data_IF_333238970916
#
_entry.id   IF_333238970916
#
_cell.length_a   1.000
_cell.length_b   1.000
_cell.length_c   1.000
_cell.angle_alpha   90.00
_cell.angle_beta   90.00
_cell.angle_gamma   90.00
#
_symmetry.space_group_name_H-M   'P 1'
#
loop_
_entity.id
_entity.type
_entity.pdbx_description
1 polymer ?
#
# COMPACT_ATOMS: atom_id res chain seq x y z
N UNK A 1 1.50 11.12 14.00
CA UNK A 1 0.84 10.02 12.89
C UNK A 1 2.31 9.15 12.43
N UNK A 2 2.18 8.28 11.89
CA UNK A 2 3.04 7.28 11.34
C UNK A 2 3.44 8.40 9.83
N UNK A 3 5.20 8.28 9.71
CA UNK A 3 5.78 8.90 8.99
C UNK A 3 5.53 7.62 7.32
N UNK A 4 4.94 6.61 7.10
CA UNK A 4 4.51 5.71 5.99
C UNK A 4 2.98 6.22 6.12
N UNK A 5 2.34 6.48 7.13
CA UNK A 5 0.34 7.13 6.62
C UNK A 5 0.66 8.18 5.82
N UNK A 6 1.20 9.20 6.68
CA UNK A 6 1.55 10.60 6.54
C UNK A 6 2.19 10.43 4.86
N UNK A 7 2.77 9.67 4.54
CA UNK A 7 3.05 9.88 2.75
C UNK A 7 2.57 8.30 1.91
N UNK A 8 1.61 7.78 2.14
CA UNK A 8 0.69 6.83 1.93
C UNK A 8 -0.21 7.74 0.84
N UNK A 9 -0.13 7.54 -0.55
CA UNK A 9 -1.31 8.03 -1.26
C UNK A 9 -1.97 6.68 -2.33
N UNK A 10 -2.58 6.74 -3.36
CA UNK A 10 -3.22 5.84 -3.79
C UNK A 10 -3.94 6.91 -5.15
N UNK A 11 -4.00 5.75 -6.00
CA UNK A 11 -4.67 6.66 -7.40
C UNK A 11 -5.26 4.97 -7.86
N UNK A 12 -6.65 5.63 -8.40
CA UNK A 12 -7.21 4.61 -9.25
C UNK A 12 -7.79 5.38 -10.54
N UNK A 13 -7.36 4.40 -11.75
CA UNK A 13 -7.70 4.84 -13.17
C UNK A 13 -7.90 3.79 -13.94
N UNK A 14 -9.06 3.88 -14.73
CA UNK A 14 -9.69 2.74 -15.14
C UNK A 14 -9.03 2.92 -16.70
N UNK A 15 -8.54 1.34 -16.69
CA UNK A 15 -7.96 0.93 -17.83
C UNK A 15 -8.79 0.42 -18.89
N UNK A 16 -10.15 -0.04 -18.60
CA UNK A 16 -11.27 -0.01 -19.83
C UNK A 16 -12.65 -0.24 -18.74
N UNK A 17 -13.36 -0.55 -19.17
CA UNK A 17 -15.12 -0.64 -18.32
C UNK A 17 -15.57 -1.63 -17.53
N UNK A 18 -14.24 -2.28 -17.43
CA UNK A 18 -14.46 -3.37 -16.33
C UNK A 18 -13.68 -3.83 -15.54
N UNK A 19 -12.48 -2.76 -15.60
CA UNK A 19 -11.08 -2.90 -14.34
C UNK A 19 -10.91 -1.61 -14.23
N UNK A 20 -10.28 -1.32 -13.29
CA UNK A 20 -9.63 -0.19 -12.34
C UNK A 20 -8.45 -1.13 -12.33
N UNK A 21 -7.19 -0.07 -12.50
CA UNK A 21 -5.73 -0.54 -12.01
C UNK A 21 -5.66 0.35 -10.67
N UNK A 22 -5.03 0.18 -9.61
CA UNK A 22 -5.08 0.67 -8.12
C UNK A 22 -3.38 1.07 -8.28
N UNK A 23 -2.74 1.88 -7.73
CA UNK A 23 -1.67 2.01 -7.56
C UNK A 23 -1.45 2.85 -6.08
N UNK A 24 -0.80 2.10 -5.27
CA UNK A 24 -0.78 2.50 -3.60
C UNK A 24 1.33 3.18 -3.71
N UNK A 25 1.52 4.07 -3.20
CA UNK A 25 2.34 4.38 -3.10
C UNK A 25 2.48 5.14 -1.67
N UNK A 26 4.54 5.09 -1.54
CA UNK A 26 4.59 5.62 -0.22
C UNK A 26 5.55 5.84 0.21
N UNK A 27 6.26 6.86 0.92
CA UNK A 27 7.70 6.52 1.70
C UNK A 27 8.15 5.97 2.72
N UNK A 28 9.03 5.17 2.73
CA UNK A 28 9.81 4.79 3.82
C UNK A 28 10.94 4.93 4.40
N UNK A 29 10.92 5.06 5.91
CA UNK A 29 11.97 5.35 6.68
C UNK A 29 13.49 4.67 5.51
N UNK A 30 13.50 3.56 5.55
CA UNK A 30 14.65 2.97 4.68
C UNK A 30 14.61 1.86 3.78
N UNK A 31 15.46 1.54 3.41
CA UNK A 31 14.97 0.39 2.44
C UNK A 31 15.00 -0.56 3.04
N UNK A 32 15.31 -1.04 4.34
CA UNK A 32 14.92 -2.56 4.79
C UNK A 32 13.63 -2.28 5.59
N UNK A 33 12.58 -1.46 5.23
CA UNK A 33 11.37 -1.61 5.49
C UNK A 33 10.47 -1.87 3.85
N UNK A 34 9.22 -2.85 4.33
CA UNK A 34 8.64 -3.12 2.94
C UNK A 34 7.24 -2.58 3.11
N UNK A 35 6.48 -2.60 1.84
CA UNK A 35 4.86 -2.64 2.13
C UNK A 35 4.43 -3.99 1.20
N UNK A 36 3.14 -4.16 1.57
CA UNK A 36 2.87 -5.10 1.15
C UNK A 36 1.46 -5.16 1.05
N UNK A 37 0.13 -5.88 -0.32
CA UNK A 37 -1.00 -6.30 0.25
C UNK A 37 -0.78 -7.39 0.92
N UNK A 38 -1.66 -6.85 2.20
CA UNK A 38 -2.48 -8.33 2.79
C UNK A 38 -3.32 -9.11 3.23
N UNK A 39 -4.14 -8.26 2.52
CA UNK A 39 -5.83 -8.71 1.95
C UNK A 39 -7.02 -8.16 1.34
N UNK A 40 -7.51 -8.37 0.12
CA UNK A 40 -8.27 -7.47 -0.43
C UNK A 40 -9.45 -8.44 -0.35
N UNK A 41 -10.64 -7.39 0.17
CA UNK A 41 -12.29 -7.83 0.93
C UNK A 41 -13.05 -7.24 0.14
N UNK A 42 -14.23 -7.72 -0.11
CA UNK A 42 -15.11 -7.33 -1.06
C UNK A 42 -16.46 -7.36 -0.24
N UNK A 43 -16.67 -6.61 0.00
CA UNK A 43 -18.18 -6.25 0.51
C UNK A 43 -19.63 -5.14 -0.60
N UNK A 44 -20.40 -5.31 -0.62
CA UNK A 44 -21.44 -5.11 -1.34
C UNK A 44 -20.72 -4.02 -2.71
N UNK A 45 -20.68 -2.69 -2.61
CA UNK A 45 -19.63 -1.97 -3.46
C UNK A 45 -18.87 -1.43 -3.21
N UNK A 46 -17.91 -2.31 -2.13
CA UNK A 46 -16.82 -1.70 -1.66
C UNK A 46 -15.81 -2.70 -1.97
N UNK A 47 -14.56 -2.35 -2.27
CA UNK A 47 -13.40 -2.84 -2.60
C UNK A 47 -12.13 -2.45 -1.33
N UNK A 48 -11.69 -2.82 -0.07
CA UNK A 48 -10.54 -2.76 0.73
C UNK A 48 -9.50 -3.30 0.66
N UNK A 49 -8.81 -2.58 0.20
CA UNK A 49 -7.39 -3.19 0.45
C UNK A 49 -6.55 -2.54 1.44
N UNK A 50 -6.26 -4.02 2.35
CA UNK A 50 -5.44 -3.67 3.11
C UNK A 50 -4.36 -4.09 2.79
N UNK A 51 -2.88 -3.01 3.25
CA UNK A 51 -1.39 -2.97 3.11
C UNK A 51 -1.28 -3.01 4.64
N UNK A 52 0.13 -3.94 4.61
CA UNK A 52 1.07 -4.03 5.74
C UNK A 52 2.31 -3.45 5.40
N UNK A 53 2.87 -2.70 6.39
CA UNK A 53 4.01 -2.31 6.49
C UNK A 53 4.82 -3.53 7.28
N UNK A 54 5.82 -4.14 6.88
CA UNK A 54 6.83 -5.13 7.10
C UNK A 54 7.90 -4.26 7.78
N UNK A 55 8.81 -4.01 8.87
CA UNK A 55 9.31 -3.79 9.49
C UNK A 55 10.60 -4.16 9.59
N UNK A 56 12.03 -3.61 9.66
CA UNK A 56 13.36 -4.95 9.85
C UNK A 56 13.29 -5.44 10.85
N UNK A 57 13.83 -6.12 10.94
CA UNK A 57 14.15 -7.09 12.27
C UNK A 57 15.25 -6.33 12.74
N UNK A 58 15.76 -6.18 14.19
CA UNK A 58 16.61 -5.78 14.55
C UNK A 58 18.06 -6.12 13.90
N UNK A 59 18.42 -7.18 13.76
CA UNK A 59 19.79 -7.53 13.02
C UNK A 59 19.64 -6.53 11.61
N UNK A 60 18.46 -5.94 11.09
CA UNK A 60 18.40 -5.36 9.81
C UNK A 60 18.52 -3.73 9.82
N UNK A 61 19.05 -3.43 10.55
CA UNK A 61 18.84 -1.58 10.81
C UNK A 61 20.06 -1.07 10.06
N UNK A 62 19.67 -0.86 8.84
CA UNK A 62 20.22 0.03 7.63
C UNK A 62 21.12 0.96 8.40
N UNK A 63 22.43 1.40 7.86
CA UNK A 63 23.38 2.36 8.83
C UNK A 63 23.05 3.83 7.40
N UNK A 64 22.20 2.95 6.21
CA UNK A 64 21.86 4.23 5.30
C UNK A 64 20.62 5.08 5.86
N UNK A 65 21.02 6.23 5.84
CA UNK A 65 19.99 7.69 5.81
C UNK A 65 19.44 7.77 4.60
N UNK A 66 18.53 7.22 4.25
CA UNK A 66 17.97 7.18 2.91
C UNK A 66 16.35 7.11 2.86
N UNK A 67 15.83 7.91 2.06
CA UNK A 67 13.97 7.57 2.26
C UNK A 67 13.71 6.76 0.78
N UNK A 68 13.27 5.74 1.04
CA UNK A 68 13.16 5.16 -0.01
C UNK A 68 11.25 4.81 -0.65
N UNK A 69 11.15 5.45 -1.76
CA UNK A 69 9.37 5.04 -2.43
C UNK A 69 9.27 3.41 -2.84
N UNK A 70 8.13 2.99 -2.81
CA UNK A 70 7.76 1.46 -2.67
C UNK A 70 6.08 2.04 -3.42
N UNK A 71 6.15 1.26 -4.37
CA UNK A 71 4.61 1.39 -5.41
C UNK A 71 4.61 -0.19 -5.24
N UNK A 72 2.68 -0.06 -5.46
CA UNK A 72 2.10 -1.27 -5.65
C UNK A 72 0.93 -0.72 -6.86
N UNK A 73 0.76 -1.92 -7.40
CA UNK A 73 -0.12 -2.25 -8.28
C UNK A 73 -1.20 -3.01 -8.32
N UNK A 74 -2.37 -3.13 -8.36
CA UNK A 74 -3.15 -4.60 -8.31
C UNK A 74 -4.47 -4.18 -9.48
N UNK A 75 -5.16 -4.84 -9.76
CA UNK A 75 -6.25 -4.45 -10.47
C UNK A 75 -7.96 -5.08 -10.10
N UNK A 76 -8.64 -4.04 -10.01
CA UNK A 76 -9.96 -3.94 -9.10
C UNK A 76 -11.65 -4.03 -10.34
N UNK A 77 -11.95 -4.96 -10.30
CA UNK A 77 -13.37 -5.03 -11.32
C UNK A 77 -13.54 -3.58 -10.89
N UNK A 78 -14.29 -2.89 -11.85
CA UNK A 78 -14.72 -1.72 -12.03
C UNK A 78 -16.44 -0.99 -11.17
N UNK A 79 -16.46 -2.05 -11.20
CA UNK A 79 -18.13 -2.31 -10.07
C UNK A 79 -17.25 -1.66 -8.54
N UNK A 80 -16.41 -2.08 -8.39
CA UNK A 80 -16.16 -2.09 -6.98
C UNK A 80 -15.58 -0.28 -6.57
N UNK A 81 -15.89 0.52 -5.69
CA UNK A 81 -15.47 1.78 -5.37
C UNK A 81 -14.22 1.06 -4.29
N UNK A 82 -12.89 1.70 -4.40
CA UNK A 82 -11.78 1.26 -3.61
C UNK A 82 -11.53 2.10 -2.49
N UNK A 83 -11.23 1.54 -2.07
CA UNK A 83 -10.48 1.83 -0.50
C UNK A 83 -8.76 1.57 0.02
N UNK A 84 -8.40 2.53 0.88
CA UNK A 84 -6.68 1.49 0.95
C UNK A 84 -6.92 1.67 2.08
N UNK A 85 -5.84 1.24 2.98
CA UNK A 85 -5.96 0.89 4.38
C UNK A 85 -4.46 0.03 4.66
N UNK A 86 -3.75 0.79 5.59
CA UNK A 86 -2.18 0.60 6.04
C UNK A 86 -2.54 -0.19 7.58
N UNK A 87 -2.18 -1.38 7.91
CA UNK A 87 -1.60 -1.70 9.12
C UNK A 87 -0.33 -1.63 9.57
N UNK A 88 -0.14 -1.08 10.70
CA UNK A 88 1.02 -1.06 11.00
C UNK A 88 1.35 -2.09 12.21
N UNK A 89 2.35 -2.84 12.47
CA UNK A 89 2.57 -4.00 12.86
C UNK A 89 1.61 -3.78 14.40
N UNK A 90 1.45 -5.29 14.62
CA UNK A 90 0.96 -6.22 15.27
C UNK A 90 1.89 -6.03 16.42
#
# INVERSE_FOLDING_TARGET
MSFILENLQFNTVAVNNEVNKITINTKLPNAAYDLKIRLITFQDKQAEILTEVIQPSDSEIPTLQVITEKELITFIDSKYNTTVKVLEGF
#
